data_IF_735890921125
#
_entry.id   IF_735890921125
#
_cell.length_a   1.000
_cell.length_b   1.000
_cell.length_c   1.000
_cell.angle_alpha   90.00
_cell.angle_beta   90.00
_cell.angle_gamma   90.00
#
_symmetry.space_group_name_H-M   'P 1'
#
loop_
_entity.id
_entity.type
_entity.pdbx_description
1 polymer ?
#
# COMPACT_ATOMS: atom_id res chain seq x y z
N UNK A 1 -31.14 4.52 29.06
CA UNK A 1 -30.79 3.77 27.51
C UNK A 1 -31.23 5.07 26.83
N UNK A 2 -30.49 5.08 25.31
CA UNK A 2 -30.29 6.17 24.64
C UNK A 2 -31.85 6.60 24.52
N UNK A 3 -32.15 8.00 23.86
CA UNK A 3 -33.21 8.44 23.28
C UNK A 3 -33.27 8.03 22.11
N UNK A 4 -34.67 7.81 21.11
CA UNK A 4 -35.16 7.56 20.53
C UNK A 4 -34.19 8.19 19.15
N UNK A 5 -34.29 9.42 19.45
CA UNK A 5 -33.56 10.58 18.58
C UNK A 5 -31.99 10.55 18.58
N UNK A 6 -31.43 10.21 19.69
CA UNK A 6 -29.59 9.62 19.74
C UNK A 6 -29.07 8.25 19.23
N UNK A 7 -30.50 7.38 19.21
CA UNK A 7 -30.33 6.00 18.47
C UNK A 7 -30.69 6.44 16.86
N UNK A 8 -30.85 7.42 16.38
CA UNK A 8 -31.23 8.04 15.26
C UNK A 8 -30.13 8.46 14.57
N UNK A 9 -29.40 9.30 15.17
CA UNK A 9 -28.42 9.67 15.01
C UNK A 9 -27.15 8.67 14.90
N UNK A 10 -26.97 7.91 15.48
CA UNK A 10 -25.98 7.13 15.91
C UNK A 10 -25.84 6.05 15.17
N UNK A 11 -27.27 5.59 14.54
CA UNK A 11 -27.36 5.11 13.46
C UNK A 11 -27.07 5.85 11.94
N UNK A 12 -27.86 6.55 11.84
CA UNK A 12 -27.26 7.83 10.80
C UNK A 12 -25.57 7.91 10.88
N UNK A 13 -25.19 7.74 11.67
CA UNK A 13 -23.50 8.77 11.69
C UNK A 13 -23.12 6.97 11.35
N UNK A 14 -23.29 6.37 11.41
CA UNK A 14 -22.77 4.58 11.61
C UNK A 14 -22.85 4.18 10.18
N UNK A 15 -24.28 4.46 9.45
CA UNK A 15 -24.60 4.57 8.46
C UNK A 15 -24.02 5.18 6.62
N UNK A 16 -23.90 6.57 7.72
CA UNK A 16 -22.74 7.31 6.42
C UNK A 16 -21.29 6.57 6.65
N UNK A 17 -20.91 6.74 7.83
CA UNK A 17 -19.41 6.21 7.75
C UNK A 17 -19.39 4.87 7.27
N UNK A 18 -20.09 3.64 7.14
CA UNK A 18 -20.18 2.16 6.52
C UNK A 18 -20.11 2.80 5.00
N UNK A 19 -20.90 3.63 4.54
CA UNK A 19 -21.10 4.01 3.00
C UNK A 19 -20.15 4.46 2.53
N UNK A 20 -19.60 5.58 2.83
CA UNK A 20 -18.29 5.67 2.54
C UNK A 20 -17.09 5.15 3.08
N UNK A 21 -16.92 4.27 3.52
CA UNK A 21 -15.83 3.44 4.03
C UNK A 21 -16.03 2.54 2.93
N UNK A 22 -16.95 1.70 2.47
CA UNK A 22 -17.79 0.65 1.38
C UNK A 22 -17.08 1.38 -0.14
N UNK A 23 -17.76 3.06 -0.71
CA UNK A 23 -17.43 3.31 -1.69
C UNK A 23 -15.44 3.50 -1.71
N UNK A 24 -14.94 4.50 -1.08
CA UNK A 24 -13.60 4.46 -0.78
C UNK A 24 -12.70 2.83 -0.86
N UNK A 25 -13.53 1.78 -0.48
CA UNK A 25 -12.88 0.33 -0.23
C UNK A 25 -13.15 -0.28 -1.99
N UNK A 26 -14.27 0.36 -2.48
CA UNK A 26 -14.41 -0.06 -4.13
C UNK A 26 -13.26 0.63 -4.84
N UNK A 27 -13.51 2.20 -4.92
CA UNK A 27 -12.62 2.82 -5.89
C UNK A 27 -10.94 2.11 -5.55
N UNK A 28 -10.81 2.23 -4.34
CA UNK A 28 -9.10 1.66 -4.21
C UNK A 28 -8.96 0.35 -4.75
N UNK A 29 -9.99 -0.31 -4.63
CA UNK A 29 -9.59 -2.02 -5.21
C UNK A 29 -9.73 -1.73 -6.57
N UNK A 30 -10.70 -0.91 -7.71
CA UNK A 30 -10.54 -0.59 -8.97
C UNK A 30 -9.49 -0.09 -9.28
N UNK A 31 -8.95 1.00 -9.29
CA UNK A 31 -7.69 1.38 -8.98
C UNK A 31 -6.89 0.82 -9.19
N UNK A 32 -6.15 -0.34 -8.00
CA UNK A 32 -5.56 -0.79 -7.50
C UNK A 32 -5.36 -2.09 -9.14
N UNK A 33 -6.23 -2.67 -9.14
CA UNK A 33 -6.55 -3.36 -9.99
C UNK A 33 -5.91 -3.02 -11.40
N UNK A 34 -6.43 -1.70 -11.81
CA UNK A 34 -5.59 -1.52 -13.23
C UNK A 34 -4.58 -1.37 -13.31
N UNK A 35 -3.90 -0.56 -12.37
CA UNK A 35 -2.66 -0.14 -12.29
C UNK A 35 -2.07 -1.65 -12.14
N UNK A 36 -2.26 -2.67 -11.24
CA UNK A 36 -1.83 -3.72 -11.04
C UNK A 36 -1.19 -4.38 -12.34
N UNK A 37 -2.43 -4.50 -13.08
CA UNK A 37 -2.87 -5.62 -14.43
C UNK A 37 -1.82 -4.48 -15.54
N UNK A 38 -2.13 -3.18 -15.63
CA UNK A 38 -0.58 -2.30 -16.17
C UNK A 38 0.62 -2.14 -16.21
N UNK A 39 1.10 -2.07 -14.91
CA UNK A 39 2.49 -2.81 -14.47
C UNK A 39 2.88 -3.73 -14.64
N UNK A 40 2.03 -5.11 -13.98
CA UNK A 40 2.62 -7.15 -14.93
C UNK A 40 2.85 -6.38 -16.56
N UNK A 41 1.71 -5.86 -17.27
CA UNK A 41 1.94 -5.60 -18.58
C UNK A 41 3.62 -5.03 -19.03
N UNK A 42 3.49 -3.51 -18.50
CA UNK A 42 4.48 -2.96 -18.97
C UNK A 42 6.18 -3.43 -18.46
N UNK A 43 6.09 -4.19 -17.17
CA UNK A 43 7.71 -4.51 -16.50
C UNK A 43 7.53 -5.55 -16.91
N UNK A 44 7.09 -6.83 -17.39
CA UNK A 44 7.35 -8.32 -17.78
C UNK A 44 7.36 -8.33 -19.32
N UNK A 45 5.89 -8.00 -19.53
CA UNK A 45 5.30 -8.22 -21.49
C UNK A 45 5.77 -7.24 -22.36
N UNK A 46 6.24 -6.09 -21.42
CA UNK A 46 6.24 -5.37 -23.25
C UNK A 46 7.87 -4.61 -22.99
N UNK A 47 8.52 -4.52 -24.25
CA UNK A 47 9.54 -4.41 -24.64
C UNK A 47 10.48 -2.68 -23.82
N UNK A 48 9.42 -2.02 -23.41
CA UNK A 48 9.97 -0.65 -22.76
C UNK A 48 10.90 -1.03 -21.98
N UNK A 49 11.04 -2.21 -20.90
CA UNK A 49 12.47 -2.60 -20.06
C UNK A 49 13.20 -3.41 -20.42
N UNK A 50 12.95 -3.87 -21.84
CA UNK A 50 13.70 -4.93 -21.63
C UNK A 50 15.63 -4.50 -22.12
N UNK A 51 16.43 -5.14 -21.16
CA UNK A 51 17.99 -4.21 -21.15
C UNK A 51 18.59 -4.75 -22.95
N UNK A 52 18.02 -5.51 -23.46
CA UNK A 52 18.21 -6.00 -24.97
C UNK A 52 17.84 -5.07 -25.63
N UNK A 53 17.33 -4.37 -25.29
CA UNK A 53 16.32 -3.76 -26.87
C UNK A 53 16.60 -2.62 -26.99
N UNK A 54 17.36 -1.99 -26.28
CA UNK A 54 17.45 0.13 -26.29
C UNK A 54 19.30 -0.19 -25.31
N UNK A 55 19.91 0.71 -25.66
CA UNK A 55 21.10 0.84 -24.93
C UNK A 55 20.82 1.85 -24.36
N UNK A 56 19.62 2.34 -23.57
CA UNK A 56 19.43 3.32 -22.83
C UNK A 56 19.53 2.53 -21.19
N UNK A 57 19.45 2.95 -20.12
CA UNK A 57 19.42 2.06 -18.90
C UNK A 57 17.82 2.78 -18.64
N UNK A 58 17.44 1.56 -17.89
CA UNK A 58 15.92 1.22 -17.69
C UNK A 58 15.30 2.30 -16.86
N UNK A 59 16.22 2.85 -15.97
CA UNK A 59 15.88 4.35 -15.55
C UNK A 59 15.63 5.19 -16.03
N UNK A 60 15.56 5.36 -17.30
CA UNK A 60 15.64 6.32 -18.15
C UNK A 60 14.48 6.08 -19.36
N UNK A 61 13.57 5.09 -19.36
CA UNK A 61 13.01 5.06 -20.22
C UNK A 61 11.51 5.16 -19.44
N UNK A 62 10.91 5.70 -20.52
CA UNK A 62 9.45 5.94 -20.39
C UNK A 62 9.00 5.56 -22.13
N UNK A 63 7.34 5.81 -21.82
CA UNK A 63 6.39 5.74 -22.77
C UNK A 63 4.99 6.33 -22.27
N UNK A 64 4.64 6.71 -23.63
CA UNK A 64 3.32 7.39 -23.64
C UNK A 64 2.11 6.63 -22.81
N UNK A 65 2.20 5.42 -22.80
CA UNK A 65 1.63 4.31 -21.97
C UNK A 65 1.75 4.13 -20.97
N UNK A 66 3.24 4.13 -20.18
CA UNK A 66 3.53 4.35 -18.76
C UNK A 66 2.96 5.61 -18.06
N UNK A 67 3.12 6.75 -18.55
CA UNK A 67 2.96 7.81 -18.47
C UNK A 67 1.51 8.23 -18.20
N UNK A 68 0.68 7.47 -19.09
CA UNK A 68 -0.88 7.58 -18.64
C UNK A 68 -1.03 6.96 -17.30
N UNK A 69 -0.63 5.51 -17.15
CA UNK A 69 -0.81 4.85 -16.23
C UNK A 69 -0.69 5.82 -14.93
N UNK A 70 0.77 6.11 -14.80
CA UNK A 70 1.33 7.29 -13.51
C UNK A 70 0.11 7.90 -13.60
N UNK A 71 -0.02 8.98 -14.68
CA UNK A 71 -1.07 10.29 -14.57
C UNK A 71 -2.58 9.71 -13.89
N UNK A 72 -3.04 8.63 -14.38
CA UNK A 72 -4.10 8.12 -13.64
C UNK A 72 -3.79 7.68 -12.33
N UNK A 73 -2.70 7.12 -11.80
CA UNK A 73 -2.13 7.28 -10.29
C UNK A 73 -1.70 8.49 -9.61
N UNK A 74 -1.94 9.55 -10.20
CA UNK A 74 -1.56 10.50 -9.53
C UNK A 74 -2.67 11.09 -9.06
N UNK A 75 -3.48 11.29 -10.43
CA UNK A 75 -5.59 11.77 -10.12
C UNK A 75 -6.10 10.76 -8.96
N UNK A 76 -5.62 10.06 -9.20
CA UNK A 76 -6.42 8.69 -8.07
C UNK A 76 -5.69 9.44 -6.68
N UNK A 77 -4.60 9.37 -6.36
CA UNK A 77 -3.92 9.37 -5.02
C UNK A 77 -4.50 10.55 -4.82
N UNK A 78 -4.31 11.85 -5.27
CA UNK A 78 -5.01 13.36 -5.15
C UNK A 78 -6.22 12.93 -4.22
N UNK A 79 -7.07 12.35 -4.96
CA UNK A 79 -8.76 12.43 -4.83
C UNK A 79 -8.71 11.51 -3.12
N UNK A 80 -7.82 10.40 -3.15
CA UNK A 80 -7.75 9.58 -1.93
C UNK A 80 -7.48 10.78 -0.27
N UNK A 81 -6.43 11.56 -1.11
CA UNK A 81 -5.88 12.32 -0.18
C UNK A 81 -6.85 13.26 -0.33
N UNK A 82 -7.41 14.09 -0.64
CA UNK A 82 -8.71 14.68 -0.55
C UNK A 82 -9.53 14.40 0.01
N UNK A 83 -10.16 12.98 0.25
CA UNK A 83 -11.21 12.33 0.65
C UNK A 83 -10.53 12.24 2.46
N UNK A 84 -9.34 11.98 2.74
CA UNK A 84 -8.56 11.36 3.83
C UNK A 84 -8.44 12.62 4.82
N UNK A 85 -7.94 13.84 3.68
CA UNK A 85 -7.97 15.03 4.56
C UNK A 85 -9.43 15.76 4.84
N UNK A 86 -10.39 16.13 3.94
CA UNK A 86 -12.06 15.91 4.37
C UNK A 86 -12.32 15.43 5.71
N UNK A 87 -12.22 13.73 5.70
CA UNK A 87 -12.82 13.64 6.97
C UNK A 87 -11.75 13.09 8.13
N UNK A 88 -10.71 14.16 8.21
CA UNK A 88 -9.52 13.56 9.07
C UNK A 88 -10.14 13.94 10.73
N UNK A 89 -9.66 13.14 11.56
CA UNK A 89 -8.56 12.15 11.26
C UNK A 89 -9.93 11.04 11.11
N UNK A 90 -10.73 10.40 10.59
CA UNK A 90 -11.70 9.42 10.74
C UNK A 90 -11.48 7.93 9.68
N UNK A 91 -10.73 8.51 8.59
CA UNK A 91 -10.44 7.97 7.23
C UNK A 91 -8.91 7.20 8.20
N UNK A 92 -7.74 8.30 8.54
CA UNK A 92 -6.26 7.50 8.33
C UNK A 92 -5.86 8.83 9.36
N UNK A 93 -4.78 8.18 10.05
CA UNK A 93 -3.65 9.23 10.66
C UNK A 93 -2.78 10.18 9.57
N UNK A 94 -1.83 10.81 10.09
CA UNK A 94 -1.23 11.68 9.69
C UNK A 94 0.39 10.57 8.70
N UNK A 95 0.28 9.33 8.80
CA UNK A 95 0.83 8.42 8.24
C UNK A 95 0.49 8.03 6.91
N UNK A 96 -1.11 8.59 6.56
CA UNK A 96 -1.28 8.03 5.51
C UNK A 96 -1.32 9.14 4.44
N UNK A 97 -1.54 10.58 5.14
CA UNK A 97 -1.10 11.57 4.46
C UNK A 97 0.34 11.64 3.51
N UNK A 98 1.15 11.34 4.72
CA UNK A 98 2.36 11.05 4.65
C UNK A 98 2.58 10.19 3.35
N UNK A 99 2.19 9.10 3.33
CA UNK A 99 2.16 8.22 2.29
C UNK A 99 1.75 8.52 0.92
N UNK A 100 0.66 9.10 0.76
CA UNK A 100 0.17 9.61 -0.30
C UNK A 100 0.36 11.03 -1.09
N UNK A 101 0.88 11.81 -0.39
CA UNK A 101 2.28 12.99 -0.49
C UNK A 101 3.22 12.60 -0.99
N UNK A 102 4.43 11.37 -0.58
CA UNK A 102 5.15 10.99 -1.22
C UNK A 102 5.34 9.86 -2.47
N UNK A 103 3.87 9.10 -2.45
CA UNK A 103 3.38 8.68 -3.69
C UNK A 103 3.57 9.41 -4.71
N UNK A 104 2.62 10.78 -4.83
CA UNK A 104 2.41 11.36 -5.58
C UNK A 104 3.61 12.25 -6.00
N UNK A 105 4.87 12.63 -4.92
CA UNK A 105 5.81 13.28 -5.41
C UNK A 105 6.53 12.67 -6.21
N UNK A 106 6.89 11.29 -5.88
CA UNK A 106 7.82 10.36 -6.62
C UNK A 106 7.31 9.90 -8.05
N UNK A 107 5.72 10.17 -8.52
CA UNK A 107 4.98 9.96 -9.85
C UNK A 107 5.32 10.80 -10.50
N UNK A 108 4.68 12.60 -9.87
CA UNK A 108 5.06 13.49 -10.21
C UNK A 108 6.91 13.85 -11.06
N UNK A 109 7.79 13.65 -10.11
CA UNK A 109 9.19 13.84 -10.83
C UNK A 109 9.01 12.72 -11.92
N UNK A 110 9.05 11.42 -11.58
CA UNK A 110 8.93 10.37 -12.58
C UNK A 110 8.49 10.78 -13.86
N UNK A 111 6.82 11.61 -13.66
CA UNK A 111 6.24 12.00 -15.10
C UNK A 111 7.42 13.24 -15.76
N UNK A 112 7.40 14.12 -14.99
CA UNK A 112 8.01 15.61 -15.80
C UNK A 112 9.03 14.91 -16.21
N UNK A 113 10.35 14.27 -15.59
CA UNK A 113 11.70 13.77 -16.12
C UNK A 113 11.95 12.45 -17.03
N UNK A 114 10.76 11.54 -17.22
CA UNK A 114 10.96 10.79 -18.22
C UNK A 114 12.07 9.91 -17.40
N UNK A 115 12.13 9.30 -16.09
CA UNK A 115 12.71 9.07 -15.28
C UNK A 115 12.60 8.12 -14.32
N UNK A 116 13.31 6.77 -13.80
CA UNK A 116 12.51 6.43 -12.65
C UNK A 116 11.13 5.21 -12.92
N UNK A 117 10.43 5.67 -13.78
CA UNK A 117 9.17 4.84 -14.53
C UNK A 117 8.92 3.24 -13.92
N UNK A 118 9.97 2.53 -14.26
CA UNK A 118 10.40 1.38 -13.61
C UNK A 118 10.06 0.99 -12.25
N UNK A 119 10.72 1.61 -11.36
CA UNK A 119 10.52 1.74 -9.74
C UNK A 119 9.55 2.08 -9.86
N UNK A 120 8.51 3.30 -10.29
CA UNK A 120 7.28 3.85 -10.36
C UNK A 120 6.74 2.47 -10.04
N UNK A 121 6.39 1.69 -11.28
CA UNK A 121 5.49 0.87 -11.56
C UNK A 121 5.59 -0.41 -11.01
N UNK A 122 7.35 -0.75 -10.31
CA UNK A 122 7.25 -1.72 -9.31
C UNK A 122 6.02 -1.07 -8.01
N UNK A 123 6.23 -0.19 -7.69
CA UNK A 123 5.50 0.39 -6.28
C UNK A 123 3.84 0.54 -6.63
N UNK A 124 3.59 0.87 -7.55
CA UNK A 124 2.33 0.42 -8.08
C UNK A 124 1.84 -0.73 -8.61
N UNK A 125 2.61 -1.67 -8.69
CA UNK A 125 2.47 -3.10 -8.83
C UNK A 125 2.39 -3.92 -7.60
N UNK A 126 2.82 -2.99 -6.12
CA UNK A 126 2.40 -3.29 -5.10
C UNK A 126 0.88 -3.00 -4.51
N UNK A 127 0.27 -1.85 -4.98
CA UNK A 127 -1.05 -1.94 -4.84
C UNK A 127 -1.82 -2.92 -5.30
N UNK A 128 -1.58 -3.74 -6.15
CA UNK A 128 -2.06 -5.20 -6.36
C UNK A 128 -2.80 -5.71 -5.11
N UNK A 129 -1.86 -5.19 -3.71
CA UNK A 129 -2.03 -6.23 -2.38
C UNK A 129 -2.80 -4.78 -1.52
N UNK A 130 -3.39 -4.11 -2.00
CA UNK A 130 -4.80 -3.42 -2.16
C UNK A 130 -6.37 -4.28 -1.97
N UNK A 131 -6.65 -4.86 -3.18
CA UNK A 131 -7.74 -5.84 -2.45
C UNK A 131 -7.67 -6.92 -1.51
N UNK A 132 -6.54 -7.19 -1.22
CA UNK A 132 -6.25 -8.07 -0.36
C UNK A 132 -5.92 -7.31 1.29
N UNK A 133 -5.62 -6.12 1.34
CA UNK A 133 -5.81 -5.09 2.65
C UNK A 133 -7.26 -5.27 2.74
N UNK A 134 -8.16 -4.62 1.93
CA UNK A 134 -9.39 -4.71 1.93
C UNK A 134 -10.28 -5.91 1.85
N UNK A 135 -9.81 -7.17 1.15
CA UNK A 135 -10.37 -8.08 2.13
C UNK A 135 -10.25 -8.38 3.42
N UNK A 136 -8.69 -8.49 4.31
CA UNK A 136 -8.42 -8.70 5.21
C UNK A 136 -8.88 -8.09 6.17
N UNK A 137 -9.81 -6.28 6.12
CA UNK A 137 -10.74 -5.60 6.83
C UNK A 137 -11.90 -6.19 6.68
N UNK A 138 -12.31 -6.95 5.52
CA UNK A 138 -14.01 -7.44 5.14
C UNK A 138 -14.25 -8.92 6.58
N UNK A 139 -12.69 -9.71 6.67
CA UNK A 139 -12.97 -10.51 7.29
C UNK A 139 -12.89 -10.59 8.52
N UNK A 140 -12.40 -9.48 9.19
CA UNK A 140 -11.61 -8.82 10.65
C UNK A 140 -13.23 -8.63 10.77
N UNK A 141 -14.08 -7.61 10.15
CA UNK A 141 -15.25 -7.56 10.72
C UNK A 141 -16.62 -8.06 10.66
N UNK A 142 -16.39 -9.41 9.44
CA UNK A 142 -17.19 -10.43 9.56
C UNK A 142 -16.70 -11.63 10.58
N UNK A 143 -15.61 -11.21 11.35
CA UNK A 143 -15.48 -12.52 12.52
C UNK A 143 -14.26 -13.63 12.14
N UNK A 144 -13.93 -13.73 10.79
CA UNK A 144 -13.35 -14.82 10.14
C UNK A 144 -11.55 -14.31 10.13
N UNK A 145 -10.87 -14.32 11.34
CA UNK A 145 -9.46 -13.73 11.78
C UNK A 145 -8.48 -15.72 11.01
N UNK A 146 -9.57 -16.22 11.54
CA UNK A 146 -8.54 -17.38 11.45
C UNK A 146 -8.61 -18.20 9.98
N UNK A 147 -8.98 -17.61 8.99
CA UNK A 147 -9.24 -18.49 7.86
C UNK A 147 -7.57 -18.24 7.03
N UNK A 148 -7.51 -20.06 6.02
CA UNK A 148 -6.74 -19.76 5.10
C UNK A 148 -6.01 -18.53 4.21
N UNK A 149 -7.41 -18.07 4.12
CA UNK A 149 -7.06 -16.97 3.09
C UNK A 149 -6.17 -15.85 3.92
N UNK A 150 -6.80 -15.13 5.31
CA UNK A 150 -6.45 -14.30 5.74
C UNK A 150 -5.11 -14.55 5.76
N UNK A 151 -4.44 -15.54 6.48
CA UNK A 151 -3.16 -16.07 6.34
C UNK A 151 -2.07 -15.74 5.30
N UNK A 152 -2.81 -16.30 3.83
CA UNK A 152 -2.05 -16.70 2.88
C UNK A 152 -1.75 -15.39 2.17
N UNK A 153 -2.75 -13.98 2.58
CA UNK A 153 -3.11 -12.79 1.90
C UNK A 153 -1.95 -12.12 2.73
N UNK A 154 -1.72 -12.19 3.74
CA UNK A 154 -0.59 -11.93 4.49
C UNK A 154 1.14 -11.79 4.25
N UNK A 155 1.18 -13.02 3.76
CA UNK A 155 2.22 -13.72 3.58
C UNK A 155 3.34 -13.10 2.02
N UNK A 156 1.78 -13.19 1.39
CA UNK A 156 1.95 -12.67 -0.09
C UNK A 156 2.34 -11.23 -0.42
N UNK A 157 1.81 -10.36 0.90
CA UNK A 157 2.54 -8.97 0.99
C UNK A 157 3.88 -9.04 1.48
N UNK A 158 4.47 -9.98 2.53
CA UNK A 158 5.85 -9.35 2.85
C UNK A 158 6.45 -9.96 2.18
N UNK A 159 6.05 -11.31 0.68
CA UNK A 159 7.44 -11.78 -0.09
C UNK A 159 7.27 -10.52 -0.97
N UNK A 160 6.04 -9.51 -1.68
CA UNK A 160 6.14 -8.64 -2.69
C UNK A 160 7.19 -7.67 -2.11
N UNK A 161 6.97 -6.91 -0.68
CA UNK A 161 7.61 -6.00 -0.10
C UNK A 161 8.93 -6.48 -0.43
N UNK A 162 9.57 -7.52 0.44
CA UNK A 162 10.51 -8.05 0.19
C UNK A 162 11.88 -8.31 -0.93
N UNK A 163 10.58 -8.69 -1.85
CA UNK A 163 11.26 -8.51 -3.25
C UNK A 163 11.19 -7.33 -3.73
N UNK A 164 10.60 -6.77 -3.53
CA UNK A 164 11.07 -4.63 -4.09
C UNK A 164 12.06 -4.47 -3.36
N UNK A 165 12.61 -4.44 -2.08
CA UNK A 165 13.60 -3.89 -1.42
C UNK A 165 14.84 -4.43 -2.06
N UNK A 166 14.57 -6.11 -2.13
CA UNK A 166 15.95 -6.80 -2.38
C UNK A 166 16.07 -6.11 -4.10
N UNK A 167 14.99 -5.80 -5.14
CA UNK A 167 15.57 -5.10 -6.55
C UNK A 167 15.99 -3.98 -6.29
N UNK A 168 15.26 -3.16 -5.53
CA UNK A 168 15.51 -1.56 -5.09
C UNK A 168 17.41 -1.42 -4.71
N UNK A 169 17.61 -2.53 -3.97
CA UNK A 169 19.38 -2.56 -3.08
C UNK A 169 20.22 -3.21 -4.30
N UNK A 170 19.55 -4.04 -4.72
CA UNK A 170 20.93 -4.71 -6.01
C UNK A 170 21.25 -3.40 -6.90
N UNK A 171 20.14 -2.66 -7.40
CA UNK A 171 20.32 -2.28 -8.48
C UNK A 171 20.65 -0.64 -8.38
N UNK A 172 21.05 0.12 -7.21
CA UNK A 172 21.11 0.86 -7.17
C UNK A 172 22.11 1.29 -7.90
N UNK A 173 23.40 1.30 -8.56
CA UNK A 173 23.67 1.66 -9.43
C UNK A 173 22.92 2.32 -11.10
N UNK A 174 21.92 2.06 -11.01
CA UNK A 174 21.61 2.45 -12.37
C UNK A 174 20.72 3.67 -11.83
N UNK A 175 20.23 3.45 -10.63
CA UNK A 175 19.52 4.73 -10.00
C UNK A 175 20.32 6.22 -9.65
N UNK A 176 21.55 5.92 -9.57
CA UNK A 176 22.83 6.76 -9.38
C UNK A 176 23.21 7.80 -10.26
N UNK A 177 22.37 7.57 -11.46
CA UNK A 177 22.49 7.96 -12.91
C UNK A 177 21.65 9.09 -13.16
N UNK A 178 20.37 8.53 -12.49
CA UNK A 178 19.23 9.93 -12.22
C UNK A 178 19.39 11.19 -12.29
N UNK A 179 18.67 12.01 -12.34
CA UNK A 179 18.69 13.24 -11.88
C UNK A 179 18.56 13.58 -10.52
N UNK A 180 19.27 14.75 -10.04
CA UNK A 180 20.03 14.73 -8.95
C UNK A 180 18.35 14.18 -7.61
N UNK A 181 17.73 15.69 -7.79
CA UNK A 181 16.52 15.37 -6.95
C UNK A 181 15.93 13.69 -6.86
N UNK A 182 15.96 13.18 -8.35
CA UNK A 182 15.11 11.72 -8.35
C UNK A 182 16.11 10.89 -7.79
N UNK A 183 17.21 11.15 -7.67
CA UNK A 183 18.35 10.28 -7.24
C UNK A 183 18.10 10.42 -5.51
N UNK A 184 18.03 11.70 -4.84
CA UNK A 184 17.85 12.42 -3.06
C UNK A 184 16.32 11.39 -2.48
N UNK A 185 14.98 11.68 -3.79
CA UNK A 185 14.16 11.09 -3.60
C UNK A 185 14.14 9.94 -3.87
N UNK A 186 14.49 9.00 -4.05
CA UNK A 186 14.80 7.41 -4.56
C UNK A 186 15.46 7.20 -3.08
N UNK A 187 16.12 7.76 -2.43
CA UNK A 187 17.63 7.68 -0.99
C UNK A 187 16.26 8.06 -0.13
N UNK A 188 15.50 8.65 -0.26
CA UNK A 188 14.61 8.89 1.28
C UNK A 188 13.28 8.58 1.09
N UNK A 189 12.44 8.52 -0.26
CA UNK A 189 11.04 8.01 -0.04
C UNK A 189 10.86 6.75 0.16
N UNK A 190 11.11 6.02 -0.43
CA UNK A 190 11.43 4.41 -0.24
C UNK A 190 11.59 3.53 0.98
N UNK A 191 12.86 4.04 2.10
CA UNK A 191 13.17 3.44 2.86
C UNK A 191 12.09 4.52 4.07
N UNK A 192 11.30 5.19 3.74
CA UNK A 192 10.22 5.87 4.55
C UNK A 192 8.95 5.07 4.61
N UNK A 193 8.95 4.64 3.63
CA UNK A 193 7.76 3.73 2.70
C UNK A 193 7.91 2.40 3.42
N UNK A 194 8.69 2.38 3.77
CA UNK A 194 10.07 0.76 3.85
C UNK A 194 9.43 0.53 5.62
N UNK A 195 9.96 1.64 6.52
CA UNK A 195 9.73 1.53 7.88
C UNK A 195 8.38 1.49 8.09
N UNK A 196 7.28 2.46 7.09
CA UNK A 196 5.52 2.70 7.39
C UNK A 196 5.20 1.07 6.99
N UNK A 197 5.75 0.62 6.35
CA UNK A 197 5.42 -1.23 5.89
C UNK A 197 5.87 -1.76 7.01
N UNK A 198 7.29 -1.78 7.78
CA UNK A 198 7.84 -2.68 8.61
C UNK A 198 6.65 -2.72 9.71
N UNK A 199 6.32 -1.29 10.22
CA UNK A 199 5.55 -1.07 11.52
C UNK A 199 4.09 -2.02 11.34
N UNK A 200 3.20 -2.08 9.96
CA UNK A 200 2.43 -3.02 9.86
C UNK A 200 2.72 -4.36 9.95
N UNK A 201 3.96 -4.76 9.05
CA UNK A 201 4.45 -6.22 9.14
C UNK A 201 4.30 -6.48 10.76
N UNK A 202 5.06 -5.62 11.79
CA UNK A 202 5.04 -6.18 12.80
C UNK A 202 3.55 -6.12 13.90
N UNK A 203 2.99 -5.08 13.09
CA UNK A 203 1.73 -5.41 14.08
C UNK A 203 0.62 -7.15 13.31
N UNK A 204 0.82 -7.25 11.95
CA UNK A 204 0.45 -8.68 11.76
C UNK A 204 1.44 -9.79 12.43
N UNK A 205 2.36 -9.42 12.71
CA UNK A 205 3.49 -10.65 13.69
C UNK A 205 2.71 -10.76 14.94
N UNK A 206 2.75 -9.59 15.43
CA UNK A 206 2.24 -9.90 17.10
C UNK A 206 0.95 -10.31 16.81
N UNK A 207 -0.25 -10.02 16.03
CA UNK A 207 -1.57 -11.06 16.12
C UNK A 207 -1.32 -12.47 16.01
N UNK A 208 -0.32 -12.74 14.88
CA UNK A 208 -0.35 -14.32 15.21
C UNK A 208 0.28 -14.94 15.77
N UNK A 209 1.73 -14.34 16.69
CA UNK A 209 1.78 -14.64 17.84
C UNK A 209 0.56 -14.78 19.10
N UNK A 210 -0.26 -14.51 19.00
CA UNK A 210 -1.05 -14.29 19.97
C UNK A 210 -2.30 -15.34 19.35
N UNK A 211 -2.60 -15.46 18.43
CA UNK A 211 -3.34 -17.20 17.77
C UNK A 211 -2.17 -18.14 18.00
N UNK A 212 -1.31 -18.07 17.81
CA UNK A 212 -0.47 -19.55 17.85
C UNK A 212 -0.48 -19.90 19.36
N UNK A 213 -0.83 -19.03 20.20
CA UNK A 213 -0.56 -19.18 21.64
C UNK A 213 -1.82 -19.59 22.33
N UNK A 214 -2.66 -19.14 21.34
CA UNK A 214 -4.06 -19.57 21.92
C UNK A 214 -4.62 -21.10 21.38
N UNK A 215 -3.95 -21.14 20.12
CA UNK A 215 -3.83 -22.65 19.71
C UNK A 215 -2.91 -23.64 20.46
N UNK A 216 -1.59 -23.28 20.83
CA UNK A 216 -1.03 -24.05 21.87
C UNK A 216 -1.57 -23.96 23.35
N UNK A 217 -2.24 -23.77 23.85
CA UNK A 217 -3.14 -23.99 25.25
C UNK A 217 -2.45 -23.31 26.07
N UNK A 218 -1.31 -22.02 25.78
CA UNK A 218 -0.43 -21.64 26.94
C UNK A 218 -0.86 -20.32 27.58
N UNK A 219 -2.50 -19.96 27.14
CA UNK A 219 -3.04 -18.82 27.62
C UNK A 219 -3.95 -18.28 28.80
N UNK A 220 -3.04 -19.36 30.18
CA UNK A 220 -3.65 -18.79 31.86
C UNK A 220 -2.40 -18.12 32.40
N UNK A 221 -1.41 -19.26 32.68
CA UNK A 221 -0.42 -18.81 33.41
C UNK A 221 0.32 -17.54 33.00
N UNK A 222 0.60 -17.62 31.36
CA UNK A 222 1.68 -16.16 31.38
C UNK A 222 1.01 -14.56 31.36
N UNK A 223 -0.40 -14.51 30.93
CA UNK A 223 -1.91 -13.53 30.79
C UNK A 223 -1.70 -12.97 32.74
N UNK A 224 -1.12 -13.98 33.27
CA UNK A 224 -1.72 -13.26 34.59
C UNK A 224 -0.17 -13.04 35.18
N UNK A 225 1.24 -13.43 33.90
CA UNK A 225 2.48 -12.60 35.08
C UNK A 225 2.98 -11.65 34.11
N UNK A 226 2.27 -11.35 32.82
CA UNK A 226 2.36 -9.78 31.99
C UNK A 226 1.77 -9.00 32.64
N UNK A 227 0.63 -8.84 33.95
CA UNK A 227 -0.22 -7.66 34.44
C UNK A 227 0.57 -7.39 35.80
N UNK A 228 1.58 -8.26 36.32
CA UNK A 228 2.17 -8.26 37.11
C UNK A 228 3.87 -7.54 36.99
N UNK A 229 4.15 -6.98 36.41
CA UNK A 229 5.39 -6.44 35.98
C UNK A 229 5.22 -5.03 35.19
#
# INVERSE_FOLDING_TARGET
MPSSTMQKNLNGTTGDVLFHSNAILGFSTSHALVVAVASVYLLLFSDLFDENYDNKLIVHRSSTLSDTILGISIGYFLSDLAMILWNYPALGGMVYVLHHGLLMFSIFLSIVHGQGQFYILMVLFTESTTPFVNLRWYLDVTGQKNSKLYFCNDVSRILLFIFCCYHLLTHFDQVKQMFPLAFYSWLAVPPVLAVMNLFWFWKIAKVWLMLFDAQSGRNFLMLVLAEAL
#
